data_IF_440349030158
#
_entry.id   IF_440349030158
#
_cell.length_a   1.000
_cell.length_b   1.000
_cell.length_c   1.000
_cell.angle_alpha   90.00
_cell.angle_beta   90.00
_cell.angle_gamma   90.00
#
_symmetry.space_group_name_H-M   'P 1'
#
loop_
_entity.id
_entity.type
_entity.pdbx_description
1 polymer ?
#
# COMPACT_ATOMS: atom_id res chain seq x y z
N UNK A 1 -8.88 1.25 -12.62
CA UNK A 1 -7.52 1.82 -11.80
C UNK A 1 -7.38 0.70 -11.24
N UNK A 2 -5.73 0.63 -11.33
CA UNK A 2 -5.07 -0.97 -10.17
C UNK A 2 -5.18 -0.73 -8.96
N UNK A 3 -5.17 -1.73 -8.06
CA UNK A 3 -4.81 -1.62 -6.38
C UNK A 3 -3.65 -1.03 -6.00
N UNK A 4 -2.61 -1.16 -7.04
CA UNK A 4 -1.46 -0.53 -6.19
C UNK A 4 -1.05 1.11 -6.53
N UNK A 5 -2.26 1.63 -7.35
CA UNK A 5 -2.43 2.70 -8.07
C UNK A 5 -3.40 3.08 -6.72
N UNK A 6 -4.32 2.97 -6.22
CA UNK A 6 -4.78 3.07 -5.18
C UNK A 6 -4.23 3.03 -3.76
N UNK A 7 -3.28 2.34 -3.79
CA UNK A 7 -2.67 2.38 -2.35
C UNK A 7 -1.57 3.26 -2.25
N UNK A 8 -1.13 3.88 -3.32
CA UNK A 8 0.24 4.96 -3.42
C UNK A 8 -0.54 6.58 -2.76
N UNK A 9 -2.17 6.77 -3.92
CA UNK A 9 -2.86 7.75 -3.13
C UNK A 9 -3.20 7.66 -2.14
N UNK A 10 -3.59 6.68 -1.26
CA UNK A 10 -4.19 6.87 -0.36
C UNK A 10 -2.78 6.92 0.45
N UNK A 11 -1.70 6.47 0.57
CA UNK A 11 -0.28 6.78 1.18
C UNK A 11 0.05 8.39 1.17
N UNK A 12 0.04 8.82 -0.33
CA UNK A 12 0.27 10.48 -0.25
C UNK A 12 -0.46 10.79 0.73
N UNK A 13 -1.99 10.69 0.04
CA UNK A 13 -2.96 11.56 1.04
C UNK A 13 -3.33 11.67 2.44
N UNK A 14 -2.03 10.64 3.03
CA UNK A 14 -2.29 10.53 4.42
C UNK A 14 -4.01 10.86 5.43
N UNK A 15 -4.99 10.09 4.92
CA UNK A 15 -5.73 9.43 5.36
C UNK A 15 -6.00 8.58 6.34
N UNK A 16 -5.22 7.92 6.20
CA UNK A 16 -5.22 6.52 7.03
C UNK A 16 -3.81 6.67 8.17
N UNK A 17 -3.96 6.22 8.63
CA UNK A 17 -2.80 5.53 9.86
C UNK A 17 -1.87 4.57 8.65
N UNK A 18 -0.27 4.40 9.38
CA UNK A 18 0.83 3.26 9.04
C UNK A 18 0.00 1.81 8.77
N UNK A 19 -0.11 1.63 10.46
CA UNK A 19 -0.93 0.39 10.51
C UNK A 19 -2.01 0.36 9.66
N UNK A 20 -3.02 1.05 9.90
CA UNK A 20 -4.40 0.79 8.39
C UNK A 20 -3.81 0.51 7.13
N UNK A 21 -2.69 0.84 6.61
CA UNK A 21 -2.43 1.06 5.33
C UNK A 21 -1.55 -0.31 4.99
N UNK A 22 -0.91 -0.53 6.15
CA UNK A 22 0.04 -2.02 6.20
C UNK A 22 -0.91 -3.43 6.14
N UNK A 23 -2.31 -3.19 6.99
CA UNK A 23 -3.14 -4.30 6.91
C UNK A 23 -3.61 -4.12 5.80
N UNK A 24 -4.02 -3.01 5.18
CA UNK A 24 -4.32 -3.11 3.23
C UNK A 24 -3.84 -3.52 2.58
N UNK A 25 -2.55 -3.54 2.53
CA UNK A 25 -1.43 -3.53 1.60
C UNK A 25 -1.09 -5.37 2.27
N UNK A 26 -1.08 -6.54 3.04
CA UNK A 26 -1.16 -7.38 3.40
C UNK A 26 -2.54 -8.07 2.61
N UNK A 27 -3.60 -7.91 3.10
CA UNK A 27 -4.99 -8.15 2.42
C UNK A 27 -4.45 -8.67 1.08
N UNK A 28 -4.15 -7.35 0.20
CA UNK A 28 -3.80 -7.07 -1.05
C UNK A 28 -2.92 -7.92 -1.84
N UNK A 29 -2.15 -8.33 -0.92
CA UNK A 29 -1.14 -9.18 -1.04
C UNK A 29 -1.56 -10.80 -1.37
N UNK A 30 -1.71 -10.95 -0.20
CA UNK A 30 -2.83 -12.39 -0.20
C UNK A 30 -3.39 -12.72 -1.10
N UNK A 31 -4.55 -11.94 -1.52
CA UNK A 31 -4.95 -12.07 -2.95
C UNK A 31 -4.90 -11.49 -3.76
N UNK A 32 -3.64 -11.27 -4.54
CA UNK A 32 -2.76 -12.12 -5.55
C UNK A 32 -3.13 -10.21 -6.09
N UNK A 33 -3.67 -9.39 -5.64
CA UNK A 33 -4.21 -7.79 -5.80
C UNK A 33 -2.78 -7.45 -6.26
N UNK A 34 -1.91 -7.43 -5.29
CA UNK A 34 -0.49 -6.61 -5.66
C UNK A 34 0.79 -8.19 -5.82
N UNK A 35 1.84 -7.46 -6.20
CA UNK A 35 2.88 -8.41 -6.16
C UNK A 35 3.82 -7.96 -4.73
N UNK A 36 4.86 -8.77 -4.73
CA UNK A 36 5.91 -8.47 -3.72
C UNK A 36 6.40 -7.38 -4.00
N UNK A 37 6.91 -6.62 -5.14
CA UNK A 37 7.52 -5.78 -6.02
C UNK A 37 6.56 -4.63 -5.12
N UNK A 38 5.95 -4.41 -5.76
CA UNK A 38 4.75 -3.70 -5.63
C UNK A 38 4.48 -3.45 -4.13
N UNK A 39 4.42 -4.42 -3.04
CA UNK A 39 4.53 -4.21 -1.49
C UNK A 39 5.89 -3.41 -0.84
N UNK A 40 6.96 -3.53 -1.16
CA UNK A 40 7.62 -3.50 -0.91
C UNK A 40 8.22 -2.19 -1.30
N UNK A 41 7.77 -1.49 -2.56
CA UNK A 41 7.83 -0.30 -2.72
C UNK A 41 6.51 0.74 -2.35
N UNK A 42 5.51 0.02 -2.06
CA UNK A 42 4.43 0.85 -1.08
C UNK A 42 4.73 0.93 0.38
N UNK A 43 5.51 0.33 0.92
CA UNK A 43 6.14 0.08 2.13
C UNK A 43 7.13 1.13 2.34
N UNK A 44 7.84 1.04 1.21
CA UNK A 44 9.30 1.69 1.39
C UNK A 44 8.63 3.43 1.38
N UNK A 45 7.70 3.76 0.03
CA UNK A 45 6.76 5.21 0.36
C UNK A 45 6.23 5.79 1.40
N UNK A 46 5.45 4.38 1.94
CA UNK A 46 4.85 4.71 3.57
C UNK A 46 5.69 4.86 4.75
N UNK A 47 7.08 4.46 4.66
CA UNK A 47 8.06 5.08 5.92
C UNK A 47 9.19 5.95 5.36
N UNK A 48 8.96 7.10 3.94
CA UNK A 48 9.62 8.06 3.52
C UNK A 48 8.58 9.37 4.01
N UNK A 49 7.54 9.04 4.21
CA UNK A 49 6.68 10.08 4.65
C UNK A 49 6.29 9.84 6.67
#
# INVERSE_FOLDING_TARGET
>A
MNTYENLKKIIVVGKKTKDEIVVMMNVFLINFRITNEQYDELMTLLNSI
#
